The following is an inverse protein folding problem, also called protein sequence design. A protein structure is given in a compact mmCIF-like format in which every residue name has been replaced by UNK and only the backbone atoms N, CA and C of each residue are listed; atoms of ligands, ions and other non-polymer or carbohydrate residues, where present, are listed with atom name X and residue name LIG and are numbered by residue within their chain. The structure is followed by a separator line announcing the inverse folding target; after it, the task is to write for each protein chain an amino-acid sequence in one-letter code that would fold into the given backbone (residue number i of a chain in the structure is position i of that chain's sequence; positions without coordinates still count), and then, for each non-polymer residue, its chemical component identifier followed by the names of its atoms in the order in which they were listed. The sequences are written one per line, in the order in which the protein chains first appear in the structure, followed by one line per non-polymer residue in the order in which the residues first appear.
data_IF_278747289188
#
_entry.id   IF_278747289188
#
_cell.length_a   1.000
_cell.length_b   1.000
_cell.length_c   1.000
_cell.angle_alpha   90.00
_cell.angle_beta   90.00
_cell.angle_gamma   90.00
#
_symmetry.space_group_name_H-M   'P 1'
#
loop_
_entity.id
_entity.type
_entity.pdbx_description
1 polymer ?
#
# COMPACT_ATOMS: atom_id res chain seq x y z
N UNK A 1 18.27 -14.54 -5.95
CA UNK A 1 18.03 -15.48 -4.31
C UNK A 1 17.95 -14.46 -3.88
N UNK A 2 16.72 -15.03 -2.72
CA UNK A 2 16.66 -13.41 -1.38
C UNK A 2 17.59 -13.80 -0.58
N UNK A 3 17.66 -12.62 0.30
CA UNK A 3 18.89 -12.43 1.11
C UNK A 3 18.77 -12.40 2.36
N UNK A 4 19.14 -12.78 3.84
CA UNK A 4 18.90 -12.22 5.06
C UNK A 4 18.48 -10.57 5.28
N UNK A 5 17.37 -10.03 5.52
CA UNK A 5 16.96 -8.80 6.05
C UNK A 5 16.72 -8.09 7.26
N UNK A 6 15.89 -9.07 8.07
CA UNK A 6 15.50 -8.49 9.58
C UNK A 6 16.04 -9.59 9.90
N UNK A 7 16.05 -9.58 11.28
CA UNK A 7 16.10 -10.80 12.76
C UNK A 7 15.17 -10.45 13.46
N UNK A 8 15.09 -11.67 14.04
CA UNK A 8 14.61 -10.97 15.57
C UNK A 8 15.03 -11.74 16.68
N UNK A 9 15.70 -11.08 17.87
CA UNK A 9 16.80 -11.32 18.46
C UNK A 9 16.42 -11.66 19.98
N UNK A 10 16.06 -12.42 20.63
CA UNK A 10 15.26 -12.47 21.94
C UNK A 10 16.45 -13.22 23.27
N UNK A 11 16.45 -12.49 23.88
CA UNK A 11 17.71 -12.79 24.87
C UNK A 11 19.01 -12.81 24.31
N UNK A 12 19.43 -12.27 23.51
CA UNK A 12 20.39 -12.39 22.61
C UNK A 12 20.85 -13.50 21.44
N UNK A 13 19.68 -14.62 21.45
CA UNK A 13 19.34 -15.03 20.39
C UNK A 13 18.61 -14.92 18.94
N UNK A 14 19.28 -14.84 17.87
CA UNK A 14 18.79 -14.71 16.74
C UNK A 14 17.68 -15.64 16.78
N UNK A 15 16.72 -15.91 16.88
CA UNK A 15 15.76 -16.68 17.16
C UNK A 15 15.07 -16.54 15.80
N UNK A 16 14.42 -15.45 15.01
CA UNK A 16 14.23 -15.76 13.56
C UNK A 16 14.69 -14.60 12.59
N UNK A 17 14.58 -15.41 11.21
CA UNK A 17 15.34 -14.50 10.69
C UNK A 17 13.85 -14.34 9.12
N UNK A 18 13.90 -13.10 8.36
CA UNK A 18 13.23 -12.67 7.61
C UNK A 18 13.74 -12.44 6.50
N UNK A 19 13.89 -13.29 5.40
CA UNK A 19 14.01 -13.35 4.13
C UNK A 19 13.63 -12.02 3.02
N UNK A 20 14.02 -11.57 2.20
CA UNK A 20 13.62 -11.36 1.16
C UNK A 20 14.14 -10.59 -0.57
N UNK A 21 13.70 -9.19 -1.09
CA UNK A 21 14.30 -8.61 -1.78
C UNK A 21 14.23 -6.88 -1.72
N UNK A 22 15.47 -6.03 -1.96
CA UNK A 22 15.40 -4.97 -1.65
C UNK A 22 16.11 -3.78 -2.86
N UNK A 23 15.23 -3.12 -3.41
CA UNK A 23 15.72 -1.62 -3.69
C UNK A 23 15.74 -0.46 -3.85
N UNK A 24 16.85 0.08 -3.62
CA UNK A 24 16.49 1.74 -3.57
C UNK A 24 17.43 2.38 -5.04
N UNK A 25 16.55 3.51 -5.60
CA UNK A 25 16.78 4.23 -6.36
C UNK A 25 17.15 5.21 -6.60
N UNK A 26 18.16 5.91 -7.02
CA UNK A 26 18.19 7.73 -6.51
C UNK A 26 17.19 8.37 -7.90
N UNK A 27 17.40 9.71 -7.43
CA UNK A 27 16.10 10.46 -8.10
C UNK A 27 16.63 10.79 -9.96
N UNK A 28 17.27 10.18 -10.19
CA UNK A 28 17.75 9.74 -11.16
C UNK A 28 17.24 8.28 -12.11
N UNK A 29 16.80 7.72 -11.23
CA UNK A 29 15.76 6.15 -11.27
C UNK A 29 17.14 5.37 -11.35
N UNK A 30 18.41 5.22 -10.68
CA UNK A 30 19.36 4.11 -11.06
C UNK A 30 19.41 3.73 -9.56
N UNK A 31 19.50 2.27 -9.78
CA UNK A 31 19.77 1.58 -8.50
C UNK A 31 21.25 1.48 -8.03
N UNK A 32 20.63 2.30 -6.59
CA UNK A 32 21.86 2.50 -5.60
C UNK A 32 22.40 1.30 -5.06
N UNK A 33 21.20 0.51 -4.43
CA UNK A 33 21.26 -0.41 -3.68
C UNK A 33 20.00 -1.50 -4.59
N UNK A 34 20.96 -3.00 -4.84
CA UNK A 34 19.63 -3.84 -4.78
C UNK A 34 20.19 -5.37 -3.98
N UNK A 35 19.66 -5.77 -3.10
CA UNK A 35 19.56 -6.98 -2.87
C UNK A 35 18.60 -8.07 -3.02
N UNK A 36 19.07 -9.11 -3.23
CA UNK A 36 18.36 -10.34 -3.71
C UNK A 36 18.02 -9.74 -4.98
N UNK A 37 16.47 -10.16 -5.61
CA UNK A 37 16.06 -10.56 -6.43
C UNK A 37 15.16 -9.63 -7.25
N UNK A 38 15.69 -8.68 -7.62
CA UNK A 38 14.39 -7.43 -7.56
C UNK A 38 13.95 -7.17 -9.11
N UNK A 39 14.25 -7.88 -9.99
CA UNK A 39 13.89 -7.77 -10.97
C UNK A 39 12.79 -8.77 -11.83
N UNK A 40 13.04 -9.92 -10.75
CA UNK A 40 11.43 -10.55 -10.98
C UNK A 40 10.32 -10.25 -10.80
N UNK A 41 9.46 -10.81 -10.92
CA UNK A 41 7.95 -10.11 -10.94
C UNK A 41 7.29 -10.55 -9.79
N UNK A 42 6.79 -9.63 -9.06
CA UNK A 42 5.86 -10.09 -7.26
C UNK A 42 4.62 -9.44 -7.84
N UNK A 43 3.72 -10.33 -6.56
CA UNK A 43 2.17 -9.76 -7.05
C UNK A 43 2.77 -8.31 -6.10
N UNK A 44 2.26 -7.17 -6.25
CA UNK A 44 2.60 -5.72 -5.57
C UNK A 44 1.48 -5.54 -4.57
N UNK A 45 -0.23 -6.22 -4.76
CA UNK A 45 -0.33 -6.76 -3.45
C UNK A 45 -1.28 -5.25 -3.12
N UNK A 46 -1.83 -4.73 -2.12
CA UNK A 46 -1.94 -3.22 -1.73
C UNK A 46 -0.95 -2.13 -2.32
N UNK A 47 -0.38 -2.48 -2.79
CA UNK A 47 1.15 -1.45 -3.07
C UNK A 47 0.92 -0.99 -4.57
N UNK A 48 -0.20 -1.67 -4.95
CA UNK A 48 -0.68 -1.63 -6.81
C UNK A 48 -1.64 -0.15 -6.53
N UNK A 49 -2.44 -0.12 -5.02
CA UNK A 49 -3.96 0.63 -5.67
C UNK A 49 -3.37 2.03 -6.20
N UNK A 50 -2.07 2.69 -5.46
CA UNK A 50 -2.16 3.91 -6.61
C UNK A 50 -2.08 4.16 -7.67
N UNK A 51 -1.62 3.00 -8.90
CA UNK A 51 -1.64 2.82 -9.89
C UNK A 51 -2.79 2.35 -10.02
N UNK A 52 -4.03 2.08 -9.47
CA UNK A 52 -5.48 1.93 -10.00
C UNK A 52 -6.08 3.55 -10.00
N UNK A 53 -5.46 3.88 -8.76
CA UNK A 53 -6.48 5.25 -8.86
C UNK A 53 -5.60 6.44 -9.60
N UNK A 54 -4.26 6.11 -10.14
CA UNK A 54 -4.29 6.66 -11.22
C UNK A 54 -5.12 6.34 -12.68
N UNK A 55 -5.41 5.77 -12.34
CA UNK A 55 -6.41 4.59 -13.56
C UNK A 55 -7.49 5.28 -13.73
N UNK A 56 -8.45 5.63 -12.69
CA UNK A 56 -9.66 6.36 -12.58
C UNK A 56 -9.35 7.45 -12.85
N UNK A 57 -8.30 8.40 -12.45
CA UNK A 57 -8.22 9.85 -12.40
C UNK A 57 -8.38 10.34 -13.84
N UNK A 58 -7.75 9.41 -14.46
CA UNK A 58 -7.23 9.62 -16.20
C UNK A 58 -8.59 8.80 -16.81
N UNK A 59 -9.22 8.23 -16.24
CA UNK A 59 -10.23 8.06 -17.33
C UNK A 59 -11.94 8.76 -16.56
N UNK A 60 -11.38 10.18 -15.97
CA UNK A 60 -12.29 11.08 -16.10
C UNK A 60 -13.40 11.05 -14.09
N UNK A 61 -12.39 9.72 -13.12
CA UNK A 61 -12.67 10.33 -12.28
C UNK A 61 -12.29 11.35 -11.03
N UNK A 62 -12.88 12.15 -11.10
CA UNK A 62 -12.87 13.42 -10.17
C UNK A 62 -13.28 13.49 -8.93
N UNK A 63 -12.43 13.23 -7.91
CA UNK A 63 -12.76 13.23 -6.31
C UNK A 63 -13.39 14.50 -5.63
N UNK A 64 -14.55 14.48 -5.00
CA UNK A 64 -14.36 15.94 -4.32
C UNK A 64 -13.65 16.62 -3.73
N UNK A 65 -12.62 15.81 -2.78
CA UNK A 65 -11.29 16.53 -1.49
C UNK A 65 -10.22 15.11 -1.77
N UNK A 66 -9.42 15.59 -1.22
CA UNK A 66 -8.07 15.00 -1.37
C UNK A 66 -8.60 13.39 -0.23
N UNK A 67 -9.26 13.61 0.31
CA UNK A 67 -9.65 12.59 1.53
C UNK A 67 -10.54 11.11 0.41
N UNK A 68 -11.24 12.05 -0.56
CA UNK A 68 -12.54 10.90 -1.21
C UNK A 68 -11.27 9.85 -2.17
N UNK A 69 -9.92 10.74 -2.38
CA UNK A 69 -8.40 10.25 -3.48
C UNK A 69 -8.37 9.51 -2.93
N UNK A 70 -7.60 9.71 -1.23
CA UNK A 70 -6.61 9.34 -0.13
C UNK A 70 -8.00 7.27 -0.01
N UNK A 71 -9.27 7.66 -0.27
CA UNK A 71 -10.09 6.56 0.45
C UNK A 71 -10.01 5.14 -1.04
N UNK A 72 -9.28 6.13 -1.96
CA UNK A 72 -9.58 5.31 -3.75
C UNK A 72 -8.31 4.27 -3.66
N UNK A 73 -7.12 5.00 -3.27
CA UNK A 73 -5.65 3.95 -2.63
C UNK A 73 -6.07 3.28 -1.83
N UNK A 74 -6.91 3.51 -0.57
CA UNK A 74 -6.91 3.02 0.89
C UNK A 74 -6.73 1.34 0.67
N UNK A 75 -5.94 0.92 1.89
CA UNK A 75 -5.97 -0.26 2.65
C UNK A 75 -6.40 -0.22 3.94
N UNK A 76 -7.67 0.55 3.87
CA UNK A 76 -8.51 1.39 4.86
C UNK A 76 -8.88 0.30 5.97
N UNK A 77 -9.14 0.29 7.34
CA UNK A 77 -8.99 -0.25 8.51
C UNK A 77 -10.35 -0.31 9.21
N UNK A 78 -11.44 0.24 8.17
CA UNK A 78 -12.28 -0.40 8.63
C UNK A 78 -13.40 0.83 10.09
N UNK A 79 -12.50 2.04 10.18
CA UNK A 79 -12.78 2.86 11.00
C UNK A 79 -14.12 3.29 10.66
N UNK A 80 -14.70 4.44 12.19
CA UNK A 80 -16.27 4.80 10.99
C UNK A 80 -16.09 5.77 9.95
N UNK A 81 -15.09 6.37 10.54
CA UNK A 81 -14.63 7.61 9.18
C UNK A 81 -14.19 7.11 8.24
N UNK A 82 -13.52 6.02 7.91
CA UNK A 82 -13.40 5.66 6.47
C UNK A 82 -14.69 4.75 5.96
N UNK A 83 -15.48 4.18 7.07
CA UNK A 83 -16.55 3.61 6.20
C UNK A 83 -17.25 4.73 5.72
N UNK A 84 -17.88 5.96 6.28
CA UNK A 84 -18.52 7.23 6.09
C UNK A 84 -17.66 7.91 5.19
N UNK A 85 -16.12 7.48 4.58
CA UNK A 85 -15.16 7.95 3.02
C UNK A 85 -16.32 7.21 2.13
N UNK A 86 -16.59 5.68 2.41
CA UNK A 86 -16.63 5.07 1.07
C UNK A 86 -18.13 4.75 0.73
N UNK A 87 -19.09 5.22 1.57
CA UNK A 87 -20.49 5.35 1.53
C UNK A 87 -20.68 6.50 0.87
N UNK A 88 -20.01 7.94 1.30
CA UNK A 88 -20.19 9.37 0.39
C UNK A 88 -19.99 9.24 -0.66
N UNK A 89 -19.12 8.38 -0.82
CA UNK A 89 -18.62 8.17 -2.47
C UNK A 89 -20.08 7.40 -3.43
N UNK A 90 -19.73 6.26 -2.52
CA UNK A 90 -21.07 5.34 -3.41
C UNK A 90 -22.34 5.87 -3.95
N UNK A 91 -22.62 6.95 -2.45
CA UNK A 91 -24.06 7.54 -2.76
C UNK A 91 -24.32 8.71 -3.57
N UNK A 92 -23.25 9.16 -3.53
CA UNK A 92 -22.52 10.32 -4.69
C UNK A 92 -23.11 9.84 -6.21
N UNK A 93 -22.41 8.69 -6.57
CA UNK A 93 -22.54 7.98 -7.93
C UNK A 93 -24.23 6.79 -7.72
N UNK A 94 -24.79 6.78 -6.90
CA UNK A 94 -26.09 6.21 -7.06
C UNK A 94 -25.82 4.60 -6.50
N UNK A 95 -24.24 4.29 -6.07
CA UNK A 95 -24.52 3.33 -5.90
C UNK A 95 -24.96 2.82 -3.93
N UNK A 96 -25.14 1.80 -3.89
CA UNK A 96 -24.91 0.97 -2.17
C UNK A 96 -24.28 0.29 -2.19
N UNK A 97 -24.04 -0.44 -0.76
CA UNK A 97 -22.92 -1.24 -0.78
C UNK A 97 -23.62 -2.61 -1.12
N UNK A 98 -24.35 -3.01 -1.83
CA UNK A 98 -24.76 -4.14 -2.39
C UNK A 98 -23.97 -3.79 -3.71
N UNK A 99 -23.75 -3.20 -4.62
CA UNK A 99 -22.98 -3.28 -5.71
C UNK A 99 -21.23 -2.93 -5.41
N UNK A 100 -21.06 -2.95 -4.29
CA UNK A 100 -19.50 -3.76 -3.88
C UNK A 100 -19.18 -4.93 -4.33
N UNK A 101 -18.25 -5.42 -4.95
CA UNK A 101 -18.26 -6.75 -5.33
C UNK A 101 -16.66 -7.67 -4.18
N UNK A 102 -16.03 -6.69 -3.59
CA UNK A 102 -15.13 -7.06 -2.66
C UNK A 102 -16.06 -7.77 -1.72
N UNK A 103 -14.55 -8.96 -1.10
CA UNK A 103 -15.72 -9.81 -0.07
C UNK A 103 -16.38 -8.99 1.28
N UNK A 104 -17.34 -9.44 1.91
CA UNK A 104 -17.60 -9.27 2.89
C UNK A 104 -16.25 -9.63 3.98
N UNK A 105 -15.90 -7.89 4.92
CA UNK A 105 -15.00 -8.41 5.99
C UNK A 105 -15.27 -7.77 7.30
N UNK A 106 -14.44 -7.97 8.48
CA UNK A 106 -14.67 -7.06 9.61
C UNK A 106 -13.69 -5.99 9.05
N UNK A 107 -13.61 -4.87 10.06
CA UNK A 107 -12.49 -3.85 10.17
C UNK A 107 -11.79 -4.62 10.79
N UNK A 108 -10.13 -4.17 9.84
CA UNK A 108 -8.82 -4.44 10.79
C UNK A 108 -8.59 -4.06 11.96
N UNK A 109 -9.10 -2.89 12.11
CA UNK A 109 -8.97 -1.57 13.61
C UNK A 109 -9.47 -2.73 14.50
N UNK A 110 -8.89 -2.77 15.57
CA UNK A 110 -9.06 -3.84 16.94
C UNK A 110 -10.53 -3.11 17.52
N UNK A 111 -10.69 -1.96 17.59
CA UNK A 111 -11.63 -1.54 18.49
C UNK A 111 -13.00 -1.36 17.98
N UNK A 112 -13.11 -0.99 15.84
CA UNK A 112 -13.60 -1.16 15.20
C UNK A 112 -14.51 -2.39 15.19
N UNK A 113 -13.48 -3.39 15.09
CA UNK A 113 -13.86 -4.70 14.71
C UNK A 113 -14.38 -4.96 16.14
N UNK A 114 -14.36 -4.99 17.33
CA UNK A 114 -15.13 -5.58 18.66
C UNK A 114 -16.61 -4.38 18.57
N UNK A 115 -16.53 -3.46 18.27
CA UNK A 115 -18.02 -2.64 18.11
C UNK A 115 -18.71 -3.37 17.07
N UNK A 116 -18.24 -3.98 15.74
CA UNK A 116 -19.04 -4.72 14.92
C UNK A 116 -19.49 -5.94 15.77
N UNK A 117 -18.40 -6.44 16.21
CA UNK A 117 -19.00 -7.92 17.08
C UNK A 117 -19.36 -8.49 18.28
N UNK A 118 -19.89 -7.08 18.95
CA UNK A 118 -20.65 -6.69 20.11
C UNK A 118 -21.98 -6.31 19.79
N UNK A 119 -22.36 -6.02 18.58
CA UNK A 119 -23.45 -6.08 17.86
C UNK A 119 -23.72 -6.84 17.44
N UNK A 120 -25.32 -7.02 16.39
CA UNK A 120 -25.78 -7.97 15.92
C UNK A 120 -25.31 -8.09 14.35
N UNK A 121 -24.35 -6.79 14.18
CA UNK A 121 -23.36 -6.45 12.98
C UNK A 121 -22.67 -8.04 12.18
N UNK A 122 -23.41 -8.15 11.37
CA UNK A 122 -21.89 -9.47 10.63
C UNK A 122 -20.58 -8.53 9.94
N UNK A 123 -19.84 -9.56 8.70
CA UNK A 123 -19.17 -9.32 8.13
C UNK A 123 -19.89 -8.41 7.13
N UNK A 124 -19.03 -7.03 6.78
CA UNK A 124 -20.03 -6.38 5.24
C UNK A 124 -18.92 -6.02 4.51
N UNK A 125 -19.42 -5.33 3.26
CA UNK A 125 -18.52 -5.07 2.22
C UNK A 125 -17.51 -3.80 2.33
N UNK A 126 -18.59 -2.56 2.93
CA UNK A 126 -17.88 -1.36 3.32
C UNK A 126 -17.04 -1.75 4.74
N UNK A 127 -16.79 -2.99 5.35
CA UNK A 127 -15.49 -3.11 6.11
C UNK A 127 -14.46 -3.39 5.45
N UNK A 128 -14.57 -4.12 4.25
CA UNK A 128 -13.27 -5.03 3.97
C UNK A 128 -12.67 -3.67 3.39
N UNK A 129 -11.52 -3.47 3.16
CA UNK A 129 -10.15 -2.90 3.48
C UNK A 129 -10.52 -2.20 1.95
N UNK A 130 -10.78 -2.63 0.59
CA UNK A 130 -10.21 -2.61 -0.22
C UNK A 130 -12.17 -1.96 -0.97
N UNK A 131 -12.60 -1.48 -0.03
CA UNK A 131 -13.86 -1.26 -0.10
C UNK A 131 -13.78 0.40 -1.23
N UNK A 132 -13.21 0.94 -0.26
CA UNK A 132 -12.99 2.24 -1.37
C UNK A 132 -12.75 2.41 -2.81
N UNK A 133 -11.27 1.52 -2.70
CA UNK A 133 -11.26 1.26 -4.76
C UNK A 133 -12.14 0.81 -5.36
N UNK A 134 -13.11 -0.20 -4.52
CA UNK A 134 -13.77 -0.93 -5.28
C UNK A 134 -15.18 0.20 -5.55
N UNK A 135 -15.53 1.65 -4.98
CA UNK A 135 -16.51 2.33 -5.17
C UNK A 135 -16.25 3.52 -5.82
N UNK A 136 -14.67 3.50 -5.95
CA UNK A 136 -14.22 4.22 -6.91
C UNK A 136 -14.33 4.20 -8.41
N UNK A 137 -13.50 2.60 -8.19
CA UNK A 137 -14.12 1.76 -9.54
C UNK A 137 -15.28 1.80 -10.26
N UNK A 138 -16.55 1.95 -9.03
CA UNK A 138 -17.87 1.95 -9.77
C UNK A 138 -18.20 3.22 -10.10
N UNK A 139 -17.41 4.64 -9.45
CA UNK A 139 -17.61 5.38 -9.99
C UNK A 139 -17.61 5.84 -11.42
N UNK A 140 -16.34 5.26 -11.47
CA UNK A 140 -15.50 5.37 -13.00
C UNK A 140 -16.27 4.74 -13.70
N UNK A 141 -16.88 3.31 -13.23
CA UNK A 141 -17.65 2.50 -14.43
C UNK A 141 -19.08 3.61 -14.78
N UNK A 142 -19.57 4.36 -13.91
CA UNK A 142 -20.89 5.39 -13.96
C UNK A 142 -20.30 6.05 -15.22
N UNK A 143 -18.90 6.81 -14.68
CA UNK A 143 -18.63 8.41 -15.60
C UNK A 143 -18.60 7.56 -17.18
N UNK A 144 -18.05 6.74 -17.09
CA UNK A 144 -17.74 6.21 -18.39
C UNK A 144 -18.92 5.34 -19.21
N UNK A 145 -19.80 4.99 -18.89
CA UNK A 145 -20.75 4.05 -19.54
C UNK A 145 -20.44 2.69 -19.29
N UNK A 146 -19.45 2.26 -18.36
CA UNK A 146 -19.48 0.73 -18.47
C UNK A 146 -20.03 0.01 -17.78
N UNK A 147 -19.99 -1.22 -17.48
CA UNK A 147 -20.70 -2.06 -17.24
C UNK A 147 -20.55 -1.92 -15.14
N UNK A 148 -21.46 -2.27 -14.55
CA UNK A 148 -21.52 -1.70 -13.27
C UNK A 148 -21.51 -3.11 -12.18
N UNK A 149 -21.38 -4.08 -12.86
CA UNK A 149 -21.37 -5.48 -12.78
C UNK A 149 -21.14 -6.15 -13.42
N UNK A 150 -19.63 -7.15 -12.28
CA UNK A 150 -18.85 -8.08 -13.13
C UNK A 150 -17.74 -7.08 -13.66
N UNK A 151 -16.97 -5.74 -12.44
CA UNK A 151 -16.13 -4.58 -12.98
C UNK A 151 -14.73 -5.89 -12.52
N UNK A 152 -14.64 -6.78 -11.80
CA UNK A 152 -13.82 -7.80 -11.18
C UNK A 152 -13.57 -8.83 -12.72
N UNK A 153 -13.71 -8.94 -13.95
CA UNK A 153 -13.57 -9.69 -14.54
C UNK A 153 -12.61 -9.01 -15.41
N UNK A 154 -11.37 -9.46 -15.40
CA UNK A 154 -10.27 -9.21 -16.95
C UNK A 154 -10.49 -8.51 -17.76
N UNK A 155 -11.75 -9.12 -17.90
CA UNK A 155 -11.73 -8.30 -19.69
C UNK A 155 -12.59 -7.31 -19.78
N UNK A 156 -13.42 -6.75 -18.35
CA UNK A 156 -13.87 -5.51 -18.52
C UNK A 156 -13.34 -4.58 -18.47
N UNK A 157 -13.90 -3.04 -19.38
CA UNK A 157 -13.28 -2.34 -19.74
C UNK A 157 -12.08 -1.53 -18.84
N UNK A 158 -13.02 -1.53 -17.42
CA UNK A 158 -11.90 -0.96 -16.06
C UNK A 158 -10.61 -1.39 -16.30
N UNK A 159 -10.88 -3.12 -15.65
CA UNK A 159 -9.40 -3.80 -15.67
C UNK A 159 -8.62 -3.37 -17.10
N UNK A 160 -9.48 -3.74 -18.11
CA UNK A 160 -7.44 -3.11 -19.64
C UNK A 160 -7.32 -2.30 -19.11
N UNK A 161 -8.38 -0.97 -19.02
CA UNK A 161 -7.54 0.31 -18.72
C UNK A 161 -6.84 0.46 -17.29
N UNK A 162 -6.82 -0.67 -16.14
CA UNK A 162 -5.88 -0.59 -15.28
C UNK A 162 -4.71 -1.60 -15.80
N UNK A 163 -4.93 -2.38 -16.71
CA UNK A 163 -3.56 -3.47 -17.30
C UNK A 163 -2.70 -2.03 -18.08
N UNK A 164 -3.38 -1.28 -18.63
CA UNK A 164 -3.00 -0.39 -19.79
C UNK A 164 -1.88 0.47 -18.99
N UNK A 165 -2.77 1.13 -18.00
CA UNK A 165 -2.02 1.84 -16.86
C UNK A 165 -1.15 1.37 -16.23
N UNK A 166 -0.51 0.03 -15.78
CA UNK A 166 -0.38 -0.55 -15.18
C UNK A 166 1.24 -0.20 -16.22
N UNK A 167 1.03 -0.81 -17.51
CA UNK A 167 2.18 -1.09 -18.03
C UNK A 167 2.79 0.22 -18.41
N UNK A 168 2.28 1.45 -19.12
CA UNK A 168 2.69 2.31 -19.11
C UNK A 168 3.34 3.13 -17.96
N UNK A 169 2.99 3.29 -16.46
CA UNK A 169 3.72 3.72 -15.42
C UNK A 169 5.32 2.99 -15.65
N UNK A 170 5.22 1.39 -15.70
CA UNK A 170 6.27 0.56 -15.48
C UNK A 170 7.50 0.32 -16.44
N UNK A 171 6.77 0.73 -17.55
CA UNK A 171 7.13 0.55 -18.80
C UNK A 171 7.58 -0.86 -19.53
N UNK A 172 6.95 -1.83 -18.51
CA UNK A 172 6.72 -3.30 -19.37
C UNK A 172 5.73 -4.21 -18.72
N UNK A 173 4.73 -4.40 -20.04
CA UNK A 173 3.83 -5.35 -19.47
C UNK A 173 3.56 -6.60 -19.68
N UNK A 174 2.90 -7.35 -18.58
CA UNK A 174 2.65 -8.35 -18.15
C UNK A 174 1.26 -9.01 -18.25
N UNK A 175 1.63 -10.23 -18.36
CA UNK A 175 0.22 -11.31 -18.95
C UNK A 175 -0.21 -11.84 -17.83
N UNK A 176 1.10 -11.81 -17.24
CA UNK A 176 0.60 -13.85 -16.42
C UNK A 176 -0.37 -13.21 -14.86
N UNK A 177 -1.40 -12.90 -15.49
CA UNK A 177 -2.25 -11.98 -14.54
C UNK A 177 -2.65 -13.21 -13.09
N UNK A 178 -2.51 -12.69 -12.02
CA UNK A 178 -3.29 -13.36 -10.83
C UNK A 178 -4.50 -12.48 -10.07
N UNK A 179 -5.43 -13.03 -9.20
CA UNK A 179 -6.69 -12.67 -8.73
C UNK A 179 -5.93 -12.12 -7.09
N UNK A 180 -6.44 -10.99 -6.28
CA UNK A 180 -5.74 -10.65 -5.56
C UNK A 180 -7.41 -10.93 -4.30
N UNK A 181 -7.18 -10.85 -3.26
CA UNK A 181 -7.77 -10.98 -2.20
C UNK A 181 -9.13 -10.35 -1.78
N UNK A 182 -9.18 -9.25 -2.66
CA UNK A 182 -10.14 -7.95 -3.02
C UNK A 182 -11.50 -8.68 -4.23
N UNK A 183 -10.50 -9.61 -5.05
CA UNK A 183 -11.01 -10.12 -6.38
C UNK A 183 -11.03 -9.74 -7.48
N UNK A 184 -10.51 -8.27 -7.42
CA UNK A 184 -9.40 -7.54 -8.49
C UNK A 184 -8.72 -8.24 -8.96
N UNK A 185 -8.30 -8.22 -10.67
CA UNK A 185 -7.23 -8.79 -10.93
C UNK A 185 -6.12 -8.09 -11.08
N UNK A 186 -4.90 -8.43 -10.91
CA UNK A 186 -3.36 -8.28 -10.04
C UNK A 186 -2.63 -8.73 -11.03
N UNK A 187 -1.70 -7.34 -11.64
CA UNK A 187 -0.48 -7.27 -12.88
C UNK A 187 0.45 -7.20 -11.67
N UNK A 188 1.15 -8.23 -12.12
CA UNK A 188 2.96 -8.51 -11.46
C UNK A 188 3.66 -7.60 -11.93
N UNK A 189 4.11 -7.24 -11.06
CA UNK A 189 5.78 -6.37 -11.50
C UNK A 189 6.88 -6.66 -10.65
N UNK A 190 8.38 -6.23 -10.98
CA UNK A 190 9.01 -6.31 -10.51
C UNK A 190 9.64 -5.13 -9.38
N UNK A 191 10.33 -5.34 -8.48
CA UNK A 191 10.56 -4.72 -7.18
C UNK A 191 11.43 -3.01 -8.14
N UNK A 192 12.01 -3.20 -9.19
CA UNK A 192 12.64 -2.13 -9.33
C UNK A 192 11.76 -1.25 -10.56
N UNK A 193 10.63 -1.54 -11.19
CA UNK A 193 9.39 -0.86 -11.80
C UNK A 193 8.73 -0.29 -10.40
N UNK A 194 8.21 -1.60 -9.74
CA UNK A 194 7.39 -0.76 -8.64
C UNK A 194 8.08 0.68 -7.90
N UNK A 195 9.47 0.33 -7.59
CA UNK A 195 10.16 1.86 -7.16
C UNK A 195 9.92 2.92 -7.90
N UNK A 196 10.08 2.38 -9.24
CA UNK A 196 9.57 3.54 -10.19
C UNK A 196 8.77 4.23 -10.38
N UNK A 197 7.55 3.92 -9.94
CA UNK A 197 6.15 4.39 -10.36
C UNK A 197 6.17 5.32 -9.15
N UNK A 198 6.87 4.80 -7.85
CA UNK A 198 6.18 5.54 -6.75
C UNK A 198 7.21 6.83 -6.64
N UNK A 199 8.66 6.81 -7.42
CA UNK A 199 9.60 7.87 -8.08
C UNK A 199 8.88 8.98 -8.74
N UNK A 200 8.04 8.30 -10.05
CA UNK A 200 6.72 8.84 -10.82
C UNK A 200 5.98 9.83 -9.73
N UNK A 201 5.64 9.57 -8.98
CA UNK A 201 4.50 9.59 -8.27
C UNK A 201 4.84 10.53 -7.86
N UNK A 202 5.97 10.73 -6.67
CA UNK A 202 6.84 11.97 -6.10
C UNK A 202 6.65 13.21 -7.02
N UNK A 203 7.29 12.75 -7.98
CA UNK A 203 8.25 13.91 -8.85
C UNK A 203 7.37 14.68 -9.85
N UNK A 204 6.29 13.82 -10.30
CA UNK A 204 5.35 14.08 -11.44
C UNK A 204 4.72 15.62 -11.23
N UNK A 205 4.65 16.53 -12.59
CA UNK A 205 4.17 17.76 -12.35
C UNK A 205 2.44 17.79 -11.48
N UNK A 206 2.51 19.13 -10.27
CA UNK A 206 1.13 19.06 -9.98
C UNK A 206 -0.32 18.40 -10.17
N UNK A 207 -0.56 18.95 -10.91
CA UNK A 207 -1.68 18.71 -11.43
C UNK A 207 -1.54 17.40 -12.55
N UNK A 208 -0.74 16.32 -12.62
CA UNK A 208 -0.69 15.23 -12.92
C UNK A 208 -1.60 14.10 -12.40
N UNK A 209 -1.99 12.93 -12.62
CA UNK A 209 -2.96 11.75 -11.96
C UNK A 209 -1.87 11.10 -11.32
N UNK A 210 -0.42 11.13 -11.39
CA UNK A 210 0.63 10.61 -10.84
C UNK A 210 0.79 11.31 -9.20
N UNK A 211 0.89 12.34 -9.58
CA UNK A 211 1.05 13.63 -8.58
C UNK A 211 -0.20 14.05 -7.44
N UNK A 212 -1.53 14.12 -7.83
CA UNK A 212 -2.46 14.25 -7.53
C UNK A 212 -2.60 13.04 -6.38
N UNK A 213 -2.63 11.73 -7.01
CA UNK A 213 -2.35 10.14 -6.29
C UNK A 213 -1.27 10.80 -4.67
N UNK A 214 -0.36 11.03 -5.38
CA UNK A 214 0.85 11.32 -3.98
C UNK A 214 0.10 12.28 -2.79
N UNK A 215 0.18 13.13 -3.32
CA UNK A 215 -0.17 14.42 -2.17
C UNK A 215 -1.52 14.01 -1.78
N UNK A 216 -2.63 13.70 -1.66
CA UNK A 216 -3.96 12.70 -1.18
C UNK A 216 -3.36 11.96 -0.56
N UNK A 217 -2.43 10.96 -0.94
CA UNK A 217 -1.44 10.01 -0.19
C UNK A 217 -1.32 10.27 1.29
N UNK A 218 -0.12 12.06 1.09
CA UNK A 218 1.05 12.48 1.85
C UNK A 218 -0.13 13.11 2.68
N UNK A 219 -1.55 13.85 2.41
CA UNK A 219 -2.33 14.46 3.20
C UNK A 219 -3.27 13.52 3.97
N UNK A 220 -4.11 12.51 3.59
CA UNK A 220 -4.18 11.79 4.22
C UNK A 220 -3.90 10.08 5.18
N UNK A 221 -2.36 10.14 5.14
CA UNK A 221 -1.88 9.26 5.75
C UNK A 221 -2.12 7.97 6.10
N UNK A 222 -3.67 8.58 7.43
CA UNK A 222 -4.65 7.36 8.16
C UNK A 222 -5.47 6.87 7.08
N UNK A 223 -5.94 7.88 6.39
CA UNK A 223 -7.21 7.54 5.31
C UNK A 223 -6.58 6.09 4.44
N UNK A 224 -5.34 6.47 3.93
CA UNK A 224 -5.03 4.88 3.28
C UNK A 224 -4.98 4.30 4.09
N UNK A 225 -4.56 4.16 5.03
CA UNK A 225 -4.60 2.85 6.09
C UNK A 225 -5.38 2.70 7.55
N UNK A 226 -5.00 3.28 8.86
CA UNK A 226 -5.60 3.13 10.19
C UNK A 226 -4.98 3.60 11.05
N UNK A 227 -5.50 4.53 12.08
CA UNK A 227 -4.97 4.10 13.43
C UNK A 227 -3.90 2.94 13.85
N UNK A 228 -2.68 3.55 13.84
CA UNK A 228 -1.57 2.83 14.62
C UNK A 228 -1.03 2.24 13.07
N UNK A 229 -1.16 2.31 12.24
CA UNK A 229 -0.72 1.61 10.90
C UNK A 229 0.70 1.99 10.14
N UNK A 230 1.24 0.70 9.72
CA UNK A 230 2.14 1.40 8.89
C UNK A 230 2.61 2.55 8.37
N UNK A 231 1.92 2.60 7.48
CA UNK A 231 1.97 3.52 6.28
C UNK A 231 2.07 4.87 6.88
N UNK A 232 0.90 5.10 8.36
CA UNK A 232 0.56 6.01 8.88
C UNK A 232 1.90 6.42 10.20
N UNK A 233 2.44 5.35 10.64
CA UNK A 233 3.67 5.96 11.55
C UNK A 233 4.74 6.26 10.60
N UNK A 234 5.47 5.44 9.58
CA UNK A 234 6.51 5.56 8.71
C UNK A 234 6.28 7.07 8.19
N UNK A 235 5.14 7.72 7.58
CA UNK A 235 5.06 9.11 6.97
C UNK A 235 4.93 10.15 8.15
N UNK A 236 4.44 9.50 9.63
CA UNK A 236 4.50 11.02 9.80
C UNK A 236 5.66 11.15 10.45
N UNK A 237 6.67 10.06 10.73
CA UNK A 237 7.73 10.41 11.20
C UNK A 237 9.00 10.96 9.93
N UNK A 238 8.38 10.46 8.62
CA UNK A 238 9.30 11.11 7.66
C UNK A 238 8.50 12.39 6.62
N UNK A 239 8.56 13.69 6.64
CA UNK A 239 7.72 14.33 6.14
C UNK A 239 8.35 14.60 4.48
N UNK A 240 7.02 14.32 3.80
CA UNK A 240 7.11 14.54 2.20
C UNK A 240 6.80 12.85 1.61
N UNK A 241 7.67 11.84 2.81
CA UNK A 241 7.69 10.36 1.93
C UNK A 241 6.17 10.55 1.51
N UNK A 242 5.73 9.53 0.82
CA UNK A 242 4.79 8.95 -0.30
C UNK A 242 5.46 7.37 0.14
N UNK A 243 4.31 6.47 0.81
CA UNK A 243 4.40 4.97 1.24
C UNK A 243 3.07 4.52 1.32
N UNK A 244 3.15 3.06 0.73
CA UNK A 244 1.94 2.00 0.50
C UNK A 244 2.48 0.52 0.41
N UNK A 245 1.99 0.59 1.87
CA UNK A 245 2.14 -1.24 2.18
C UNK A 245 1.18 -2.04 1.09
N UNK A 246 2.17 -3.18 0.88
CA UNK A 246 0.88 -4.42 0.36
C UNK A 246 0.97 -5.58 1.44
N UNK A 247 -0.20 -6.41 1.35
CA UNK A 247 -0.32 -7.84 1.40
C UNK A 247 0.94 -8.63 1.63
N UNK A 248 1.02 -9.28 2.38
CA UNK A 248 2.43 -10.32 1.97
C UNK A 248 3.73 -9.78 1.74
N UNK A 249 4.16 -8.71 2.61
CA UNK A 249 5.08 -8.12 2.97
C UNK A 249 5.48 -7.10 2.12
N UNK A 250 4.88 -6.81 1.15
CA UNK A 250 5.46 -5.95 0.10
C UNK A 250 5.38 -4.51 0.78
N UNK A 251 6.40 -3.46 0.61
CA UNK A 251 5.84 -2.22 0.49
C UNK A 251 6.90 -1.31 -0.18
N UNK A 252 6.47 -0.18 -1.13
CA UNK A 252 7.31 0.65 -1.52
C UNK A 252 7.01 2.21 -1.24
N UNK A 253 7.52 3.06 -1.74
CA UNK A 253 7.45 4.70 -1.29
C UNK A 253 8.84 5.57 -2.17
N UNK A 254 8.16 6.86 -1.73
CA UNK A 254 9.24 7.32 -1.88
C UNK A 254 9.61 8.76 -1.89
N UNK A 255 10.87 9.64 -1.57
CA UNK A 255 11.06 11.07 -1.29
C UNK A 255 10.50 12.10 -1.96
N UNK A 256 10.28 13.32 -1.84
CA UNK A 256 10.18 14.21 -2.68
C UNK A 256 10.82 14.52 -4.32
N UNK A 257 11.94 14.38 -3.45
CA UNK A 257 13.52 14.38 -4.59
C UNK A 257 13.61 13.04 -5.54
N UNK A 258 12.42 12.67 -5.38
CA UNK A 258 12.30 11.31 -6.28
C UNK A 258 13.16 10.04 -6.01
N UNK A 259 13.80 9.85 -5.08
CA UNK A 259 14.68 8.70 -4.44
C UNK A 259 13.39 7.84 -3.98
N UNK A 260 13.59 6.72 -4.01
CA UNK A 260 12.48 5.81 -3.94
C UNK A 260 13.03 4.43 -3.46
N UNK A 261 11.97 3.67 -3.01
CA UNK A 261 12.34 2.16 -2.45
C UNK A 261 11.20 0.92 -2.43
N UNK A 262 11.59 -0.09 -3.01
CA UNK A 262 10.36 -1.25 -2.93
C UNK A 262 10.98 -2.18 -2.15
N UNK A 263 10.26 -3.27 -1.67
CA UNK A 263 10.97 -4.30 -1.21
C UNK A 263 9.84 -5.69 -0.64
N UNK A 264 9.98 -6.65 -1.50
CA UNK A 264 9.12 -7.98 -0.81
C UNK A 264 9.98 -8.58 0.58
N UNK A 265 9.12 -8.89 1.71
CA UNK A 265 9.65 -9.71 2.65
C UNK A 265 9.24 -11.59 1.96
N UNK A 266 9.81 -12.69 2.07
CA UNK A 266 9.22 -13.98 1.32
C UNK A 266 8.40 -14.41 1.87
N UNK A 267 8.65 -14.34 3.43
CA UNK A 267 7.36 -14.84 4.37
C UNK A 267 5.93 -14.03 4.37
N UNK A 268 6.16 -13.18 4.50
CA UNK A 268 5.08 -11.83 4.36
C UNK A 268 4.58 -11.29 5.15
N UNK A 269 5.88 -12.00 6.57
CA UNK A 269 5.31 -11.21 7.96
C UNK A 269 5.60 -9.86 8.05
N UNK A 270 4.44 -9.37 8.33
CA UNK A 270 4.37 -7.62 9.13
C UNK A 270 5.41 -6.83 9.95
N UNK A 271 5.77 -7.80 10.85
CA UNK A 271 6.79 -7.89 11.96
C UNK A 271 8.08 -7.27 11.04
N UNK A 272 8.19 -8.04 10.14
CA UNK A 272 10.11 -7.47 9.77
C UNK A 272 9.14 -5.78 8.42
N UNK A 273 8.59 -5.49 8.04
CA UNK A 273 8.53 -4.60 7.70
C UNK A 273 8.53 -3.19 8.23
N UNK A 274 8.30 -2.48 9.25
CA UNK A 274 8.64 -1.66 10.11
C UNK A 274 10.12 -1.59 10.04
N UNK A 275 11.18 -2.68 10.44
CA UNK A 275 12.30 -2.01 11.02
C UNK A 275 13.17 -1.93 9.27
N UNK A 276 12.63 -2.50 8.34
CA UNK A 276 13.30 -2.49 7.23
C UNK A 276 12.94 -1.30 6.59
N UNK A 277 11.77 -1.25 6.48
CA UNK A 277 11.41 0.44 6.07
C UNK A 277 12.49 1.37 6.87
N UNK A 278 12.34 2.00 8.06
CA UNK A 278 13.08 2.55 8.60
C UNK A 278 14.81 2.76 8.60
N UNK A 279 15.24 1.02 8.32
CA UNK A 279 16.69 0.90 7.67
C UNK A 279 17.02 1.62 6.61
N UNK A 280 15.85 1.63 5.59
CA UNK A 280 16.01 2.11 3.82
C UNK A 280 16.21 3.44 4.02
N UNK A 281 15.16 4.28 5.26
CA UNK A 281 15.05 5.14 5.68
C UNK A 281 16.10 6.16 5.83
N UNK A 282 16.70 5.48 7.27
CA UNK A 282 17.75 5.99 7.52
C UNK A 282 19.48 5.74 6.25
N UNK A 283 19.16 4.74 5.61
CA UNK A 283 19.84 4.18 4.58
C UNK A 283 20.05 5.83 3.45
N UNK A 284 18.56 6.06 2.99
CA UNK A 284 18.80 6.73 2.24
C UNK A 284 18.62 8.67 2.76
N UNK A 285 18.97 8.67 3.88
CA UNK A 285 19.48 9.94 4.51
C UNK A 285 18.50 10.73 4.62
N UNK A 286 17.04 10.33 5.20
CA UNK A 286 16.54 10.93 5.94
C UNK A 286 16.61 11.89 6.70
N UNK A 287 16.05 13.27 7.46
CA UNK A 287 16.13 13.57 8.80
C UNK A 287 15.92 12.69 9.71
N UNK A 288 16.96 12.06 10.62
CA UNK A 288 16.40 10.91 11.56
C UNK A 288 16.21 11.48 12.53
N UNK A 289 15.19 10.80 13.46
CA UNK A 289 14.76 11.18 14.92
C UNK A 289 14.14 10.59 15.61
N UNK A 290 14.35 10.48 17.09
CA UNK A 290 13.43 9.38 17.90
C UNK A 290 12.58 8.85 17.67
N UNK A 291 11.72 9.47 16.75
CA UNK A 291 10.31 8.25 16.45
C UNK A 291 10.46 7.61 15.15
N UNK A 292 11.68 7.64 15.01
CA UNK A 292 12.50 6.78 13.52
C UNK A 292 13.15 5.40 14.44
N UNK A 293 13.61 6.08 15.29
CA UNK A 293 14.45 5.32 16.30
C UNK A 293 13.36 4.05 17.21
N UNK A 294 12.32 4.50 17.66
CA UNK A 294 11.51 3.93 18.10
C UNK A 294 10.78 2.94 16.99
N UNK A 295 10.33 3.05 15.80
CA UNK A 295 9.90 2.34 14.89
C UNK A 295 11.03 1.32 14.31
N UNK A 296 11.95 1.53 14.11
CA UNK A 296 13.13 0.32 13.41
C UNK A 296 13.57 -0.56 14.46
N UNK A 297 13.06 -0.07 15.94
CA UNK A 297 13.36 -1.29 16.63
C UNK A 297 12.59 -2.03 17.68
N UNK A 298 11.28 -2.43 17.60
CA UNK A 298 10.83 -3.50 17.82
C UNK A 298 10.70 -3.84 19.03
N UNK A 299 10.25 -3.68 20.02
CA UNK A 299 10.71 -4.65 21.41
C UNK A 299 10.11 -5.99 21.16
N UNK A 300 11.38 -7.06 21.90
CA UNK A 300 10.95 -8.37 21.82
C UNK A 300 10.32 -8.52 23.06
N UNK A 301 9.23 -8.99 23.64
CA UNK A 301 8.64 -8.61 25.07
C UNK A 301 8.56 -10.12 25.36
N UNK A 302 9.08 -10.43 26.84
CA UNK A 302 9.10 -11.34 27.51
C UNK A 302 8.28 -11.45 29.12
N UNK A 303 7.66 -12.06 29.42
CA UNK A 303 6.67 -11.61 30.57
C UNK A 303 6.83 -10.37 31.25
N UNK A 304 6.09 -9.69 30.07
CA UNK A 304 5.58 -7.97 30.35
C UNK A 304 6.83 -7.12 30.13
N UNK A 305 8.37 -7.88 29.96
CA UNK A 305 9.54 -6.79 29.69
C UNK A 305 10.41 -6.91 28.25
N UNK A 306 10.88 -6.07 28.07
CA UNK A 306 11.34 -6.16 27.04
C UNK A 306 12.78 -7.38 26.97
N UNK A 307 12.67 -7.81 26.20
CA UNK A 307 14.52 -9.16 26.34
C UNK A 307 14.53 -9.18 25.23
N UNK A 308 14.19 -8.14 24.00
CA UNK A 308 14.67 -8.39 22.77
C UNK A 308 14.57 -7.54 21.56
N UNK A 309 14.58 -7.45 20.33
CA UNK A 309 14.47 -6.17 19.49
C UNK A 309 14.29 -6.77 18.31
N UNK A 310 13.44 -6.72 17.38
CA UNK A 310 13.24 -6.72 15.81
C UNK A 310 13.76 -6.06 15.34
N UNK A 311 14.84 -5.93 13.95
CA UNK A 311 15.57 -5.12 13.76
C UNK A 311 16.09 -5.07 12.24
N UNK A 312 16.24 -4.35 11.29
CA UNK A 312 16.84 -5.07 9.99
C UNK A 312 18.52 -5.32 10.65
N UNK A 313 18.99 -6.44 9.88
CA UNK A 313 20.82 -6.70 9.82
C UNK A 313 21.92 -6.13 9.94
N UNK A 314 22.08 -5.76 10.79
CA UNK A 314 23.49 -4.60 10.66
C UNK A 314 24.80 -5.09 9.72
N UNK A 315 24.72 -3.93 9.17
CA UNK A 315 25.65 -4.37 7.61
C UNK A 315 24.75 -4.55 6.31
N UNK A 316 23.73 -5.25 6.53
CA UNK A 316 22.98 -5.26 5.06
C UNK A 316 22.58 -4.58 4.18
N UNK A 317 22.36 -2.94 5.18
CA UNK A 317 22.07 -1.98 4.14
C UNK A 317 23.15 -0.64 4.28
#
# INVERSE_FOLDING_TARGET
MSVDLVEVVRSGFRECVHRGSVVILDPAGEPTLALGEVHLPIFPRSTNKPMQAITLLRHGFEPLDDAELAIATASHYGEPDHVALVRRLLDRFGFDEKSLECPPDLPVDDKARAAVLSGPQEPRRIYMNCSGKHAAMLATCAINGWPTEGYLDVAHPLQQAVIATVADLTGEPETDLGIDGCGLPIIPVSLVNLARVFATMATAAPDAPERRVADAIRAHPRVISGTNAPDLSAMQATPGLVCKIGADGVHAGALPDGTAFAYKIDDGHDRARMPLTLAILHRIGVDWTDAHAELAAPAVLGGGARVGVIRAIPGVL
#
